data_IF_269983176141
#
_entry.id   IF_269983176141
#
_cell.length_a   1.000
_cell.length_b   1.000
_cell.length_c   1.000
_cell.angle_alpha   90.00
_cell.angle_beta   90.00
_cell.angle_gamma   90.00
#
_symmetry.space_group_name_H-M   'P 1'
#
loop_
_entity.id
_entity.type
_entity.pdbx_description
1 polymer ?
#
# COMPACT_ATOMS: atom_id res chain seq x y z
N UNK A 1 3.39 -2.37 18.54
CA UNK A 1 3.22 -1.01 18.40
C UNK A 1 4.15 -0.08 17.76
N UNK A 2 4.27 0.26 16.11
CA UNK A 2 5.30 0.91 15.89
C UNK A 2 5.48 2.15 16.39
N UNK A 3 6.22 2.35 17.16
CA UNK A 3 6.42 3.91 17.71
C UNK A 3 7.46 4.54 16.42
N UNK A 4 7.22 5.91 16.34
CA UNK A 4 7.30 6.87 15.49
C UNK A 4 8.99 6.59 15.08
N UNK A 5 9.66 6.05 16.03
CA UNK A 5 11.58 5.83 15.76
C UNK A 5 11.48 5.46 14.93
N UNK A 6 10.69 4.37 14.12
CA UNK A 6 10.43 3.65 13.35
C UNK A 6 10.18 3.74 12.29
N UNK A 7 9.13 5.12 11.85
CA UNK A 7 8.97 5.51 11.06
C UNK A 7 9.76 6.48 10.21
N UNK A 8 9.81 6.24 9.23
CA UNK A 8 10.49 7.58 8.12
C UNK A 8 9.72 8.22 7.75
N UNK A 9 8.44 9.51 8.07
CA UNK A 9 8.01 10.18 7.70
C UNK A 9 8.42 11.57 7.65
N UNK A 10 9.56 12.02 5.82
CA UNK A 10 9.92 13.20 5.90
C UNK A 10 8.90 14.13 5.70
N UNK A 11 8.85 15.54 6.20
CA UNK A 11 7.98 16.43 6.43
C UNK A 11 7.82 16.86 4.87
N UNK A 12 6.78 17.22 4.65
CA UNK A 12 6.49 17.63 2.87
C UNK A 12 6.35 16.27 1.70
N UNK A 13 6.86 15.38 2.56
CA UNK A 13 6.54 14.25 1.47
C UNK A 13 5.60 14.05 0.43
N UNK A 14 4.62 14.41 0.45
CA UNK A 14 3.10 14.67 -0.60
C UNK A 14 3.86 15.55 -1.43
N UNK A 15 4.81 16.71 -1.40
CA UNK A 15 5.12 17.57 -2.42
C UNK A 15 6.58 16.56 -3.43
N UNK A 16 7.12 15.64 -2.88
CA UNK A 16 8.22 15.16 -3.58
C UNK A 16 8.08 15.13 -4.80
N UNK A 17 6.45 14.35 -5.18
CA UNK A 17 6.41 14.42 -6.72
C UNK A 17 6.40 15.71 -7.38
N UNK A 18 5.94 16.44 -6.84
CA UNK A 18 5.44 17.75 -7.19
C UNK A 18 6.70 18.91 -7.77
N UNK A 19 7.49 18.25 -7.00
CA UNK A 19 9.03 19.28 -6.68
C UNK A 19 9.66 18.49 -7.86
N UNK A 20 10.15 17.14 -7.76
CA UNK A 20 10.43 16.64 -8.67
C UNK A 20 9.88 16.88 -10.23
N UNK A 21 8.41 17.00 -10.26
CA UNK A 21 8.30 17.51 -11.69
C UNK A 21 8.38 18.59 -11.81
N UNK A 22 9.14 19.53 -11.25
CA UNK A 22 9.46 21.00 -11.28
C UNK A 22 11.05 21.12 -11.73
N UNK A 23 11.75 20.37 -10.90
CA UNK A 23 13.33 20.40 -11.51
C UNK A 23 13.09 19.52 -13.37
N UNK A 24 12.32 18.27 -13.42
CA UNK A 24 12.14 17.56 -14.70
C UNK A 24 11.95 18.21 -15.63
N UNK A 25 11.06 19.86 -15.37
CA UNK A 25 10.74 20.82 -16.38
C UNK A 25 11.40 20.83 -17.90
N UNK A 26 10.70 20.62 -18.47
CA UNK A 26 11.07 20.64 -19.95
C UNK A 26 10.83 22.67 -20.62
N UNK A 27 12.20 23.51 -20.54
CA UNK A 27 12.10 24.76 -20.88
C UNK A 27 11.25 25.53 -22.34
N UNK A 28 11.07 24.65 -23.20
CA UNK A 28 10.11 24.29 -24.47
C UNK A 28 8.85 24.10 -24.63
N UNK A 29 8.70 23.71 -23.42
CA UNK A 29 6.80 23.57 -22.66
C UNK A 29 6.40 24.46 -21.70
N UNK A 30 5.39 24.93 -22.25
CA UNK A 30 4.65 26.12 -21.43
C UNK A 30 3.15 25.73 -21.88
N UNK A 31 2.48 25.89 -20.63
CA UNK A 31 1.22 25.36 -20.83
C UNK A 31 0.07 26.94 -19.97
N UNK A 32 -0.90 27.22 -20.98
CA UNK A 32 -1.42 28.34 -20.66
C UNK A 32 -2.24 27.58 -19.52
N UNK A 33 -2.93 28.66 -18.36
CA UNK A 33 -3.52 28.31 -16.76
C UNK A 33 -5.15 27.58 -17.24
N UNK A 34 -5.44 28.31 -18.01
CA UNK A 34 -6.97 27.94 -18.83
C UNK A 34 -7.03 26.41 -19.05
N UNK A 35 -5.78 26.21 -19.93
CA UNK A 35 -5.81 24.75 -20.21
C UNK A 35 -5.58 23.87 -19.60
N UNK A 36 -4.61 24.08 -18.31
CA UNK A 36 -4.74 23.28 -17.29
C UNK A 36 -5.71 23.26 -16.05
N UNK A 37 -6.65 24.16 -15.74
CA UNK A 37 -7.97 23.78 -15.15
C UNK A 37 -8.62 23.34 -16.11
N UNK A 38 -9.01 23.51 -17.68
CA UNK A 38 -9.89 22.57 -18.39
C UNK A 38 -9.38 20.87 -18.05
N UNK A 39 -7.71 20.38 -18.24
CA UNK A 39 -7.33 19.62 -18.08
C UNK A 39 -7.46 19.02 -16.93
N UNK A 40 -7.80 19.35 -15.85
CA UNK A 40 -7.51 19.08 -14.47
C UNK A 40 -9.48 18.97 -14.21
N UNK A 41 -10.22 19.61 -14.83
CA UNK A 41 -11.72 18.93 -14.78
C UNK A 41 -12.23 17.93 -15.80
N UNK A 42 -11.42 17.48 -16.97
CA UNK A 42 -11.51 16.72 -17.84
C UNK A 42 -11.35 15.16 -16.72
N UNK A 43 -11.96 14.38 -17.15
CA UNK A 43 -11.77 13.07 -16.77
C UNK A 43 -10.34 12.75 -17.14
N UNK A 44 -9.36 13.12 -15.71
CA UNK A 44 -8.22 12.41 -15.92
C UNK A 44 -8.25 11.04 -15.47
N UNK A 45 -7.37 10.17 -16.96
CA UNK A 45 -7.58 9.32 -17.35
C UNK A 45 -5.76 9.17 -16.80
N UNK A 46 -5.43 8.58 -15.14
CA UNK A 46 -4.20 7.79 -14.88
C UNK A 46 -4.08 6.84 -15.91
N UNK A 47 -3.05 7.05 -16.90
CA UNK A 47 -3.10 6.16 -17.61
C UNK A 47 -1.60 5.40 -17.14
N UNK A 48 -1.68 5.12 -15.14
CA UNK A 48 -1.46 4.00 -14.68
C UNK A 48 -2.31 3.70 -13.12
N UNK A 49 -3.68 3.24 -13.63
CA UNK A 49 -3.96 2.27 -12.67
C UNK A 49 -2.58 1.35 -12.36
N UNK A 50 -2.00 1.17 -11.31
CA UNK A 50 -1.23 0.00 -10.67
C UNK A 50 -2.46 -0.87 -11.05
N UNK A 51 -2.04 -1.66 -11.38
CA UNK A 51 -3.07 -2.89 -11.46
C UNK A 51 -3.89 -3.02 -10.42
N UNK A 52 -5.15 -2.92 -10.39
CA UNK A 52 -5.53 -3.14 -8.88
C UNK A 52 -5.72 -4.48 -8.92
N UNK A 53 -4.60 -5.37 -8.16
CA UNK A 53 -5.22 -6.67 -7.92
C UNK A 53 -6.50 -7.01 -7.06
N UNK A 54 -7.51 -7.43 -7.97
CA UNK A 54 -8.22 -7.96 -7.43
C UNK A 54 -8.72 -8.37 -6.08
N UNK A 55 -9.74 -8.04 -5.20
CA UNK A 55 -9.35 -8.34 -4.04
C UNK A 55 -9.38 -9.64 -3.68
N UNK A 56 -8.59 -9.90 -2.51
CA UNK A 56 -8.03 -11.58 -2.35
C UNK A 56 -9.67 -12.33 -2.53
N UNK A 57 -10.50 -11.98 -1.61
CA UNK A 57 -11.43 -12.70 -2.35
C UNK A 57 -12.68 -11.29 -2.66
N UNK A 58 -13.46 -12.99 -3.83
CA UNK A 58 -14.61 -11.69 -4.47
C UNK A 58 -15.86 -11.92 -3.28
N UNK A 59 -15.58 -12.64 -2.73
CA UNK A 59 -17.03 -12.90 -1.71
C UNK A 59 -16.45 -13.35 -0.24
N UNK A 60 -17.09 -13.45 0.82
CA UNK A 60 -17.50 -14.43 1.72
C UNK A 60 -17.34 -15.86 1.85
N UNK A 61 -17.17 -16.39 1.09
CA UNK A 61 -17.62 -18.27 0.70
C UNK A 61 -16.34 -18.18 0.29
N UNK A 62 -15.90 -17.38 -0.35
CA UNK A 62 -13.97 -17.79 -0.76
C UNK A 62 -13.24 -17.27 0.48
N UNK A 63 -13.20 -16.69 1.26
CA UNK A 63 -12.54 -16.24 2.51
C UNK A 63 -13.14 -17.58 3.80
N UNK A 64 -14.24 -17.65 3.70
CA UNK A 64 -14.55 -18.94 4.57
C UNK A 64 -13.72 -20.32 4.22
N UNK A 65 -13.36 -20.48 3.20
CA UNK A 65 -12.94 -21.85 2.33
C UNK A 65 -11.72 -22.08 2.27
N UNK A 66 -10.79 -20.40 2.37
CA UNK A 66 -9.51 -20.17 2.39
C UNK A 66 -8.99 -20.16 3.96
N UNK A 67 -9.81 -19.58 5.38
CA UNK A 67 -9.86 -19.97 6.46
C UNK A 67 -10.00 -21.20 6.89
N UNK A 68 -10.72 -22.00 6.22
CA UNK A 68 -11.18 -23.45 6.43
C UNK A 68 -10.23 -24.69 5.70
N UNK A 69 -9.23 -24.20 5.05
CA UNK A 69 -8.08 -24.44 4.61
C UNK A 69 -6.99 -24.37 5.64
N UNK A 70 -6.93 -22.68 5.36
CA UNK A 70 -5.19 -22.49 6.12
C UNK A 70 -5.45 -22.99 7.81
N UNK A 71 -6.63 -22.98 8.14
CA UNK A 71 -6.53 -23.91 9.34
C UNK A 71 -6.38 -24.91 10.21
N UNK A 72 -6.26 -26.19 8.63
CA UNK A 72 -6.35 -27.01 8.88
C UNK A 72 -5.04 -27.63 9.11
N UNK A 73 -3.48 -26.64 8.80
CA UNK A 73 -2.27 -26.84 9.00
C UNK A 73 -1.91 -26.16 10.88
N UNK A 74 -2.77 -26.40 11.19
CA UNK A 74 -1.93 -25.39 12.62
C UNK A 74 -1.36 -25.84 13.65
N UNK A 75 -0.25 -26.00 13.55
CA UNK A 75 0.50 -26.26 14.98
C UNK A 75 0.19 -26.42 16.14
N UNK A 76 0.20 -27.62 16.96
CA UNK A 76 -0.15 -27.22 18.65
C UNK A 76 0.07 -25.98 18.68
N UNK A 77 -0.48 -25.28 18.97
CA UNK A 77 -0.84 -23.74 20.07
C UNK A 77 -0.63 -24.52 21.87
N UNK A 78 0.43 -24.03 22.37
CA UNK A 78 0.61 -24.67 23.60
C UNK A 78 0.91 -23.24 25.01
N UNK A 79 0.55 -23.58 25.71
CA UNK A 79 0.35 -22.27 26.67
C UNK A 79 2.06 -22.08 27.31
N UNK A 80 2.97 -21.19 26.85
CA UNK A 80 3.88 -20.51 26.96
C UNK A 80 4.32 -20.66 28.70
N UNK A 81 3.52 -20.58 29.12
CA UNK A 81 3.75 -20.78 30.79
C UNK A 81 4.06 -22.16 31.40
N UNK A 82 3.71 -23.14 30.65
CA UNK A 82 3.50 -24.39 30.69
C UNK A 82 4.89 -25.35 29.99
N UNK A 83 5.11 -24.38 29.02
CA UNK A 83 6.51 -24.88 28.70
C UNK A 83 7.55 -24.93 29.51
N UNK A 84 8.36 -26.02 29.42
CA UNK A 84 9.77 -26.33 29.99
C UNK A 84 10.74 -26.95 28.80
N UNK A 85 11.48 -25.93 28.04
CA UNK A 85 12.26 -26.41 27.32
C UNK A 85 13.34 -25.56 26.43
N UNK A 86 13.94 -25.91 25.23
CA UNK A 86 14.51 -24.42 24.27
C UNK A 86 13.90 -24.37 23.61
N UNK A 87 13.00 -23.02 23.78
CA UNK A 87 12.32 -22.38 22.55
C UNK A 87 13.23 -21.63 21.82
N UNK A 88 12.69 -22.31 20.61
CA UNK A 88 13.34 -21.35 19.13
C UNK A 88 11.82 -20.48 18.66
N UNK A 89 11.97 -18.75 18.53
CA UNK A 89 11.46 -18.27 17.52
C UNK A 89 12.12 -17.95 16.42
N UNK A 90 11.19 -17.99 15.11
CA UNK A 90 11.60 -17.98 14.01
C UNK A 90 10.61 -16.76 13.39
#
# INVERSE_FOLDING_TARGET
>A
NLTDEYIIAPDNSHLFAAIGSAFAYDENISVDINELITLLKSKIKLDFEVERMEPLFSNEKEYDEFITRHNKDCVRKGDLSSYKGNCFMG
#
